data_IF_045119097090
#
_entry.id   IF_045119097090
#
_cell.length_a   1.000
_cell.length_b   1.000
_cell.length_c   1.000
_cell.angle_alpha   90.00
_cell.angle_beta   90.00
_cell.angle_gamma   90.00
#
_symmetry.space_group_name_H-M   'P 1'
#
loop_
_entity.id
_entity.type
_entity.pdbx_description
1 polymer ?
#
# COMPACT_ATOMS: atom_id res chain seq x y z
N UNK A 1 -9.09 24.37 30.45
CA UNK A 1 -8.24 23.21 30.75
C UNK A 1 -7.69 22.73 29.06
N UNK A 2 -7.70 23.58 28.13
CA UNK A 2 -7.76 23.09 26.74
C UNK A 2 -5.88 22.11 27.11
N UNK A 3 -6.56 20.84 26.34
CA UNK A 3 -4.78 20.09 26.13
C UNK A 3 -4.43 20.35 24.91
N UNK A 4 -3.26 21.04 25.03
CA UNK A 4 -2.12 21.32 24.15
C UNK A 4 -1.90 20.12 23.85
N UNK A 5 -2.53 19.38 23.05
CA UNK A 5 -1.57 17.98 22.60
C UNK A 5 -0.52 18.87 21.19
N UNK A 6 0.83 18.37 21.88
CA UNK A 6 1.88 18.74 21.12
C UNK A 6 1.76 18.20 19.69
N UNK A 7 1.36 18.41 18.21
CA UNK A 7 1.91 17.53 17.40
C UNK A 7 3.24 16.97 17.22
N UNK A 8 4.32 17.02 17.90
CA UNK A 8 5.47 16.17 18.19
C UNK A 8 5.26 14.90 19.08
N UNK A 9 3.88 14.65 19.85
CA UNK A 9 3.69 13.54 20.81
C UNK A 9 2.67 12.84 20.00
N UNK A 10 1.78 12.97 18.29
CA UNK A 10 0.58 12.43 18.04
C UNK A 10 1.49 11.60 17.30
N UNK A 11 2.68 12.00 16.89
CA UNK A 11 3.24 11.22 15.20
C UNK A 11 4.09 10.48 15.49
N UNK A 12 4.59 10.26 16.92
CA UNK A 12 5.84 9.57 17.11
C UNK A 12 5.63 8.15 18.38
N UNK A 13 5.45 7.27 17.62
CA UNK A 13 5.06 6.06 17.98
C UNK A 13 6.22 5.45 18.43
N UNK A 14 6.61 4.97 19.36
CA UNK A 14 7.75 4.72 20.28
C UNK A 14 8.54 3.23 19.91
N UNK A 15 7.27 2.45 20.06
CA UNK A 15 7.23 0.73 19.81
C UNK A 15 6.02 0.17 18.99
N UNK A 16 6.29 -0.81 18.06
CA UNK A 16 5.22 -1.29 17.23
C UNK A 16 4.39 -2.22 18.15
N UNK A 17 3.29 -2.22 18.21
CA UNK A 17 2.52 -3.05 18.63
C UNK A 17 2.77 -2.82 20.44
N UNK A 18 3.13 -1.80 20.99
CA UNK A 18 3.29 -1.65 22.61
C UNK A 18 5.27 -2.04 23.28
N UNK A 19 5.03 -3.58 22.23
CA UNK A 19 6.17 -4.49 22.99
C UNK A 19 7.01 -4.32 22.19
N UNK A 20 7.22 -4.38 20.51
CA UNK A 20 8.10 -4.65 19.42
C UNK A 20 8.66 -3.40 19.57
N UNK A 21 10.13 -3.59 18.93
CA UNK A 21 10.98 -2.44 18.57
C UNK A 21 10.45 -1.75 16.89
N UNK A 22 10.68 -0.76 16.89
CA UNK A 22 10.48 0.11 15.91
C UNK A 22 10.77 -0.47 14.47
N UNK A 23 11.96 -1.04 14.43
CA UNK A 23 13.32 -1.39 13.41
C UNK A 23 12.87 -2.42 12.87
N UNK A 24 12.33 -3.83 13.71
CA UNK A 24 11.50 -5.04 13.34
C UNK A 24 10.50 -4.53 12.76
N UNK A 25 9.12 -3.65 13.77
CA UNK A 25 7.92 -3.28 13.02
C UNK A 25 8.50 -2.92 11.71
N UNK A 26 9.42 -2.25 11.11
CA UNK A 26 9.50 -1.56 9.38
C UNK A 26 9.74 -2.47 8.45
N UNK A 27 10.66 -3.59 9.36
CA UNK A 27 11.31 -5.04 8.85
C UNK A 27 9.87 -5.44 8.48
N UNK A 28 9.21 -6.03 9.15
CA UNK A 28 7.76 -6.73 8.99
C UNK A 28 6.50 -5.34 8.43
N UNK A 29 6.99 -4.70 7.63
CA UNK A 29 5.82 -3.80 7.00
C UNK A 29 6.32 -3.64 5.94
N UNK A 30 8.02 -3.47 5.51
CA UNK A 30 8.12 -3.85 4.14
C UNK A 30 8.21 -4.72 3.62
N UNK A 31 9.23 -6.39 4.29
CA UNK A 31 8.33 -7.50 4.13
C UNK A 31 6.62 -8.03 3.65
N UNK A 32 5.89 -7.53 3.82
CA UNK A 32 4.21 -7.63 4.25
C UNK A 32 4.20 -6.60 2.67
N UNK A 33 5.18 -5.82 2.76
CA UNK A 33 4.65 -4.81 1.53
C UNK A 33 5.35 -4.99 0.34
N UNK A 34 6.00 -6.01 0.56
CA UNK A 34 6.81 -6.43 -0.75
C UNK A 34 5.80 -7.37 -1.65
N UNK A 35 5.56 -8.63 -0.33
CA UNK A 35 4.93 -10.04 -0.60
C UNK A 35 3.20 -9.14 -1.25
N UNK A 36 2.79 -8.14 -1.06
CA UNK A 36 1.63 -7.52 -1.85
C UNK A 36 2.07 -6.95 -2.95
N UNK A 37 2.99 -6.18 -2.72
CA UNK A 37 3.13 -5.75 -4.32
C UNK A 37 3.67 -6.50 -5.56
N UNK A 38 4.21 -7.65 -5.02
CA UNK A 38 4.86 -8.91 -6.24
C UNK A 38 3.65 -9.28 -7.12
N UNK A 39 2.32 -9.14 -6.41
CA UNK A 39 1.21 -9.12 -7.55
C UNK A 39 0.96 -8.28 -8.71
N UNK A 40 1.67 -7.64 -8.63
CA UNK A 40 1.36 -5.92 -9.59
C UNK A 40 2.52 -6.49 -10.88
N UNK A 41 3.07 -7.26 -10.64
CA UNK A 41 3.77 -8.47 -12.21
C UNK A 41 2.81 -8.67 -12.59
N UNK A 42 2.32 -9.43 -11.96
CA UNK A 42 0.75 -10.26 -12.80
C UNK A 42 -0.28 -9.10 -13.43
N UNK A 43 -0.23 -7.88 -13.04
CA UNK A 43 -1.20 -6.25 -13.76
C UNK A 43 0.14 -6.16 -15.07
N UNK A 44 1.56 -6.27 -14.76
CA UNK A 44 2.41 -5.84 -16.13
C UNK A 44 2.00 -7.22 -17.27
N UNK A 45 1.77 -8.32 -17.22
CA UNK A 45 2.13 -9.52 -17.83
C UNK A 45 0.68 -9.50 -18.36
N UNK A 46 0.02 -9.26 -17.94
CA UNK A 46 -1.52 -9.34 -18.42
C UNK A 46 -1.76 -8.72 -19.88
N UNK A 47 -0.85 -7.21 -20.18
CA UNK A 47 -1.12 -7.07 -21.60
C UNK A 47 -0.43 -8.14 -22.93
N UNK A 48 0.34 -9.20 -22.54
CA UNK A 48 1.56 -9.95 -22.87
C UNK A 48 0.50 -11.13 -23.43
N UNK A 49 -0.34 -11.35 -22.29
CA UNK A 49 -1.88 -12.02 -22.50
C UNK A 49 -2.76 -11.95 -23.05
N UNK A 50 -3.26 -10.49 -23.38
CA UNK A 50 -4.26 -10.31 -24.02
C UNK A 50 -5.39 -10.10 -23.25
N UNK A 51 -5.69 -10.20 -21.69
CA UNK A 51 -6.67 -10.01 -20.62
C UNK A 51 -6.90 -8.93 -20.33
N UNK A 52 -8.14 -8.54 -20.67
CA UNK A 52 -9.09 -6.81 -20.55
C UNK A 52 -8.77 -6.42 -18.87
N UNK A 53 -8.02 -5.95 -18.44
CA UNK A 53 -7.89 -5.35 -17.39
C UNK A 53 -8.49 -3.69 -18.04
N UNK A 54 -9.51 -2.81 -16.85
CA UNK A 54 -9.24 -1.16 -16.89
C UNK A 54 -7.92 -1.16 -16.60
N UNK A 55 -8.39 0.23 -17.39
CA UNK A 55 -7.28 1.03 -17.25
C UNK A 55 -6.47 1.32 -16.02
N UNK A 56 -7.45 1.68 -14.82
CA UNK A 56 -7.63 1.98 -13.54
C UNK A 56 -6.62 0.97 -12.75
N UNK A 57 -7.00 -0.37 -13.02
CA UNK A 57 -6.85 -1.55 -12.52
C UNK A 57 -5.09 -2.21 -13.21
N UNK A 58 -4.61 -1.47 -14.68
CA UNK A 58 -3.79 -1.46 -15.44
C UNK A 58 -2.50 -0.53 -14.46
N UNK A 59 -3.17 1.11 -14.29
CA UNK A 59 -2.41 1.53 -13.43
C UNK A 59 -1.74 1.35 -12.37
N UNK A 60 -2.97 1.08 -11.23
CA UNK A 60 -2.32 0.69 -9.78
C UNK A 60 -1.52 -0.93 -9.78
N UNK A 61 -1.46 -2.27 -10.89
CA UNK A 61 -0.43 -2.85 -10.75
C UNK A 61 0.92 -2.50 -11.10
N UNK A 62 0.92 -1.24 -12.30
CA UNK A 62 2.21 -0.74 -12.44
C UNK A 62 2.71 -0.08 -11.85
N UNK A 63 2.01 0.71 -10.94
CA UNK A 63 2.31 2.02 -9.66
C UNK A 63 2.93 0.61 -8.76
N UNK A 64 2.49 -0.26 -8.85
CA UNK A 64 3.25 -1.23 -7.28
C UNK A 64 3.77 -2.50 -7.98
N UNK A 65 4.18 -2.33 -9.19
CA UNK A 65 5.25 -3.10 -9.90
C UNK A 65 6.83 -1.78 -9.46
N UNK A 66 6.11 -0.68 -9.79
CA UNK A 66 7.39 0.56 -9.76
C UNK A 66 7.62 0.82 -8.41
N UNK A 67 7.00 0.47 -7.44
CA UNK A 67 7.40 0.74 -6.26
C UNK A 67 8.46 -0.12 -5.73
N UNK A 68 8.46 -1.29 -6.17
CA UNK A 68 8.92 -2.69 -5.31
C UNK A 68 10.31 -2.90 -5.41
N UNK A 69 11.30 -2.18 -6.59
CA UNK A 69 12.66 -1.57 -5.88
C UNK A 69 13.16 -0.96 -4.26
N UNK A 70 11.88 -0.18 -4.61
CA UNK A 70 12.41 0.49 -3.65
C UNK A 70 12.49 0.14 -1.98
N UNK A 71 11.35 -1.19 -1.91
CA UNK A 71 10.66 -1.48 -0.94
C UNK A 71 12.13 -2.87 -0.78
N UNK A 72 12.27 -2.88 -1.68
CA UNK A 72 13.43 -4.04 -1.29
C UNK A 72 15.02 -3.27 -1.22
N UNK A 73 15.11 -2.07 -1.65
CA UNK A 73 16.42 -1.37 -1.06
C UNK A 73 16.35 -0.87 0.79
N UNK A 74 14.89 -0.39 0.58
CA UNK A 74 14.84 0.07 2.43
C UNK A 74 14.95 -1.29 2.97
N UNK A 75 14.19 -2.58 2.59
CA UNK A 75 14.26 -3.66 3.68
C UNK A 75 16.17 -4.23 3.55
N UNK A 76 16.61 -4.03 2.73
CA UNK A 76 18.29 -4.67 2.59
C UNK A 76 18.80 -3.32 3.43
N UNK A 77 18.69 -2.62 3.71
CA UNK A 77 19.02 -0.87 4.21
C UNK A 77 19.17 -1.87 5.85
N UNK A 78 17.89 -2.09 5.94
CA UNK A 78 17.59 -2.34 7.41
C UNK A 78 18.11 -3.75 7.70
N UNK A 79 18.29 -4.87 7.18
CA UNK A 79 18.60 -6.43 7.61
C UNK A 79 19.59 -5.95 7.82
N UNK A 80 20.56 -5.63 6.81
CA UNK A 80 22.43 -5.07 6.59
C UNK A 80 22.59 -4.20 7.67
N UNK A 81 21.83 -3.80 8.51
CA UNK A 81 22.01 -2.51 10.01
C UNK A 81 23.22 -1.32 9.24
N UNK A 82 23.07 -1.01 7.97
CA UNK A 82 23.58 -0.40 7.39
C UNK A 82 23.70 1.25 7.60
N UNK A 83 21.89 1.07 8.37
CA UNK A 83 21.44 2.64 8.90
C UNK A 83 21.56 3.81 8.15
N UNK A 84 21.46 4.03 6.82
CA UNK A 84 21.71 4.60 5.49
C UNK A 84 20.17 5.59 5.67
N UNK A 85 20.50 6.35 6.20
CA UNK A 85 19.24 7.36 6.23
C UNK A 85 18.62 8.08 5.12
N UNK A 86 19.37 8.05 4.06
CA UNK A 86 19.08 8.53 3.06
C UNK A 86 17.96 7.42 2.31
N UNK A 87 18.93 5.92 2.13
CA UNK A 87 17.80 4.88 1.51
C UNK A 87 16.57 5.14 2.39
N UNK A 88 16.12 4.87 3.39
CA UNK A 88 15.58 4.85 4.76
C UNK A 88 14.10 5.63 4.64
N UNK A 89 14.87 7.16 4.41
CA UNK A 89 14.13 8.12 4.15
C UNK A 89 13.13 8.42 2.63
N UNK A 90 13.85 7.75 1.62
CA UNK A 90 13.45 7.62 0.15
C UNK A 90 12.21 6.33 0.43
N UNK A 91 12.51 5.39 1.06
CA UNK A 91 11.61 4.16 1.06
C UNK A 91 10.19 4.49 2.31
N UNK A 92 9.94 5.52 2.93
CA UNK A 92 9.17 5.89 3.79
C UNK A 92 8.69 6.39 2.82
N UNK A 93 8.93 7.88 2.00
CA UNK A 93 8.32 8.89 1.37
C UNK A 93 7.34 8.27 0.38
N UNK A 94 8.26 7.15 -0.21
CA UNK A 94 7.52 6.09 -1.18
C UNK A 94 6.34 5.72 -0.66
N UNK A 95 6.34 4.81 0.35
CA UNK A 95 5.40 4.04 1.50
C UNK A 95 4.25 4.93 1.32
N UNK A 96 4.70 6.21 1.69
CA UNK A 96 3.78 7.35 2.00
C UNK A 96 2.48 7.75 0.89
N UNK A 97 3.69 7.80 -0.34
CA UNK A 97 2.62 8.13 -1.60
C UNK A 97 1.66 7.06 -1.92
N UNK A 98 2.27 5.97 -1.74
CA UNK A 98 1.69 4.63 -1.93
C UNK A 98 0.76 4.45 -1.06
N UNK A 99 0.61 4.85 0.17
CA UNK A 99 -0.69 4.45 0.99
C UNK A 99 -1.03 5.69 0.52
N UNK A 100 -1.36 6.64 0.13
CA UNK A 100 -2.43 7.38 -0.38
C UNK A 100 -3.18 7.18 -1.71
N UNK A 101 -1.84 6.90 -3.00
CA UNK A 101 -2.91 6.19 -3.69
C UNK A 101 -3.60 4.85 -3.92
N UNK A 102 -3.36 4.03 -2.98
CA UNK A 102 -3.91 3.11 -2.68
C UNK A 102 -4.89 3.52 -1.87
N UNK A 103 -5.62 4.42 -0.52
CA UNK A 103 -6.45 4.88 -0.48
C UNK A 103 -7.51 5.89 -1.55
N UNK A 104 -6.95 6.53 -2.58
CA UNK A 104 -7.91 6.81 -3.45
C UNK A 104 -7.85 5.06 -4.64
N UNK A 105 -7.64 4.82 -4.45
CA UNK A 105 -7.72 3.68 -5.71
C UNK A 105 -8.77 2.78 -4.68
N UNK A 106 -8.81 2.46 -3.34
CA UNK A 106 -9.80 2.53 -2.75
C UNK A 106 -11.29 2.56 -2.62
N UNK A 107 -11.00 4.02 -2.49
CA UNK A 107 -12.45 5.24 -2.68
C UNK A 107 -12.67 4.62 -4.26
N UNK A 108 -12.32 4.72 -5.40
CA UNK A 108 -12.33 4.51 -6.51
C UNK A 108 -13.15 3.03 -6.53
N UNK A 109 -12.43 1.99 -6.27
CA UNK A 109 -12.66 0.95 -6.05
C UNK A 109 -14.45 0.34 -5.67
N UNK A 110 -14.61 0.93 -4.33
CA UNK A 110 -15.47 1.11 -3.33
C UNK A 110 -16.72 1.51 -4.27
N UNK A 111 -16.96 2.55 -4.65
CA UNK A 111 -17.51 3.77 -6.07
C UNK A 111 -17.95 2.22 -7.09
N UNK A 112 -16.80 2.17 -7.29
CA UNK A 112 -17.17 1.33 -8.78
C UNK A 112 -18.10 0.22 -8.54
N UNK A 113 -17.26 -0.70 -7.15
CA UNK A 113 -18.04 -1.86 -6.94
C UNK A 113 -19.52 -1.82 -6.71
N UNK A 114 -19.92 -0.59 -5.96
CA UNK A 114 -21.55 -0.16 -5.81
C UNK A 114 -22.28 0.43 -6.90
N UNK A 115 -21.67 0.79 -8.03
CA UNK A 115 -22.47 1.03 -8.74
C UNK A 115 -22.55 0.55 -10.69
N UNK A 116 -22.03 -0.58 -9.55
CA UNK A 116 -22.73 -2.28 -10.63
C UNK A 116 -23.91 -2.72 -10.21
N UNK A 117 -24.95 -3.17 -11.03
CA UNK A 117 -26.59 -3.40 -10.61
C UNK A 117 -25.76 -4.84 -9.92
N UNK A 118 -25.13 -5.67 -10.14
CA UNK A 118 -25.36 -7.09 -9.82
C UNK A 118 -24.75 -6.95 -7.89
N UNK A 119 -24.36 -5.87 -7.68
CA UNK A 119 -23.81 -5.69 -6.60
C UNK A 119 -25.11 -4.86 -5.25
N UNK A 120 -25.60 -4.45 -6.65
CA UNK A 120 -26.65 -4.13 -5.57
C UNK A 120 -27.64 -4.36 -4.74
N UNK A 121 -27.85 -4.15 -3.34
CA UNK A 121 -28.30 -4.95 -2.37
C UNK A 121 -29.92 -4.68 -2.72
N UNK A 122 -30.45 -3.43 -3.40
CA UNK A 122 -32.18 -3.29 -3.21
C UNK A 122 -32.22 -3.98 -4.71
N UNK A 123 -31.71 -4.73 -5.25
CA UNK A 123 -31.66 -5.16 -6.33
C UNK A 123 -32.46 -7.00 -6.56
N UNK A 124 -32.64 -7.23 -5.12
CA UNK A 124 -33.02 -8.25 -4.22
C UNK A 124 -34.62 -8.42 -4.20
N UNK A 125 -34.98 -6.86 -4.06
CA UNK A 125 -36.59 -6.75 -3.52
C UNK A 125 -37.16 -6.11 -4.32
N UNK A 126 -37.96 -6.30 -5.16
CA UNK A 126 -38.88 -5.93 -6.17
C UNK A 126 -39.15 -4.31 -6.73
N UNK A 127 -39.07 -4.88 -7.92
CA UNK A 127 -39.30 -3.86 -8.65
C UNK A 127 -40.55 -5.12 -10.27
N UNK A 128 -41.17 -5.46 -9.48
CA UNK A 128 -42.19 -5.77 -10.93
C UNK A 128 -42.37 -4.52 -11.93
N UNK A 129 -41.76 -4.31 -12.72
CA UNK A 129 -42.68 -3.89 -14.13
C UNK A 129 -41.94 -4.49 -15.17
N UNK A 130 -43.18 -5.37 -15.39
CA UNK A 130 -43.80 -6.33 -16.67
C UNK A 130 -42.93 -5.57 -17.76
N UNK A 131 -41.93 -6.47 -18.96
CA UNK A 131 -41.87 -6.50 -19.74
C UNK A 131 -41.69 -7.54 -20.66
N UNK A 132 -42.84 -8.16 -21.37
CA UNK A 132 -43.11 -8.91 -21.57
C UNK A 132 -41.98 -9.50 -22.79
N UNK A 133 -41.34 -10.65 -23.22
CA UNK A 133 -40.45 -10.97 -23.76
C UNK A 133 -40.15 -12.45 -24.08
N UNK A 134 -41.43 -13.21 -24.41
CA UNK A 134 -41.18 -15.14 -24.79
C UNK A 134 -39.83 -14.97 -25.53
N UNK A 135 -39.41 -16.10 -24.55
CA UNK A 135 -39.62 -17.14 -25.32
C UNK A 135 -38.53 -18.33 -24.87
N UNK A 136 -39.13 -19.56 -24.97
CA UNK A 136 -38.61 -20.41 -24.15
C UNK A 136 -37.68 -21.21 -24.34
N UNK A 137 -36.74 -21.50 -23.62
CA UNK A 137 -35.74 -22.77 -23.52
C UNK A 137 -35.78 -23.60 -21.55
N UNK A 138 -36.80 -23.56 -20.97
CA UNK A 138 -36.66 -24.65 -19.35
C UNK A 138 -37.55 -25.31 -19.34
N UNK A 139 -37.63 -26.25 -19.85
CA UNK A 139 -38.40 -27.93 -20.21
C UNK A 139 -37.59 -28.96 -19.89
N UNK A 140 -36.32 -28.86 -18.62
CA UNK A 140 -36.24 -30.41 -18.33
C UNK A 140 -36.44 -30.00 -16.36
N UNK A 141 -37.68 -30.11 -16.29
CA UNK A 141 -38.35 -31.54 -14.77
C UNK A 141 -37.44 -30.72 -13.71
N UNK A 142 -37.84 -30.16 -12.61
CA UNK A 142 -37.94 -30.32 -11.23
C UNK A 142 -38.07 -31.93 -10.81
N UNK A 143 -37.21 -32.58 -10.13
CA UNK A 143 -37.41 -33.96 -9.81
C UNK A 143 -36.07 -33.78 -8.15
N UNK A 144 -36.52 -33.43 -7.34
CA UNK A 144 -36.73 -34.53 -5.92
C UNK A 144 -35.75 -34.82 -5.02
N UNK A 145 -35.78 -34.17 -4.05
CA UNK A 145 -35.43 -34.77 -2.83
C UNK A 145 -34.10 -35.62 -2.63
N UNK A 146 -33.13 -34.16 -2.12
CA UNK A 146 -32.15 -34.39 -0.51
C UNK A 146 -31.62 -33.50 0.04
N UNK A 147 -31.86 -33.17 0.97
CA UNK A 147 -31.46 -32.55 1.99
C UNK A 147 -29.35 -32.55 2.27
N UNK A 148 -29.33 -31.95 2.27
CA UNK A 148 -27.50 -31.46 2.59
C UNK A 148 -26.51 -31.18 1.40
N UNK A 149 -27.28 -29.77 1.30
CA UNK A 149 -26.21 -28.83 -0.08
C UNK A 149 -26.50 -27.82 0.53
N UNK A 150 -25.25 -27.37 1.85
CA UNK A 150 -24.78 -25.99 2.02
C UNK A 150 -25.47 -24.81 2.49
N UNK A 151 -26.01 -24.98 3.81
CA UNK A 151 -26.77 -23.81 4.35
C UNK A 151 -25.63 -22.94 4.76
N UNK A 152 -24.85 -22.08 3.63
CA UNK A 152 -23.97 -21.71 3.51
C UNK A 152 -23.98 -20.13 2.34
N UNK A 153 -24.77 -19.73 2.01
CA UNK A 153 -25.02 -18.85 1.96
C UNK A 153 -25.25 -17.64 2.71
N UNK A 154 -24.19 -16.82 3.19
CA UNK A 154 -23.98 -15.43 3.80
C UNK A 154 -25.20 -14.39 3.06
N UNK A 155 -26.12 -14.27 3.84
CA UNK A 155 -27.02 -13.40 3.66
C UNK A 155 -26.27 -12.18 3.06
N UNK A 156 -26.74 -11.62 2.00
CA UNK A 156 -26.07 -10.33 0.93
C UNK A 156 -25.77 -9.60 1.76
N UNK A 157 -26.28 -9.03 3.19
CA UNK A 157 -26.41 -8.12 3.75
C UNK A 157 -24.71 -8.36 4.64
N UNK A 158 -24.52 -10.01 5.02
CA UNK A 158 -23.66 -10.10 5.84
C UNK A 158 -22.26 -10.01 5.31
N UNK A 159 -22.33 -10.52 3.45
CA UNK A 159 -21.44 -10.32 2.63
C UNK A 159 -20.78 -9.07 2.27
N UNK A 160 -21.77 -8.17 2.68
CA UNK A 160 -21.37 -6.78 2.34
C UNK A 160 -20.66 -5.81 3.53
N UNK A 161 -21.64 -6.22 4.85
CA UNK A 161 -20.88 -5.88 5.99
C UNK A 161 -18.88 -6.57 6.20
N UNK A 162 -19.13 -7.74 6.15
CA UNK A 162 -17.85 -8.05 5.76
C UNK A 162 -16.51 -7.99 4.95
N UNK A 163 -17.32 -7.54 3.99
CA UNK A 163 -16.49 -6.78 2.82
C UNK A 163 -16.01 -5.44 3.10
N UNK A 164 -16.94 -4.44 3.23
CA UNK A 164 -16.94 -2.83 4.25
C UNK A 164 -16.15 -2.98 5.54
N UNK A 165 -16.41 -4.16 6.39
CA UNK A 165 -15.51 -4.07 7.68
C UNK A 165 -13.86 -4.40 7.19
N UNK A 166 -13.48 -5.26 6.46
CA UNK A 166 -12.51 -5.65 5.93
C UNK A 166 -11.62 -4.56 5.16
N UNK A 167 -12.17 -3.92 4.12
CA UNK A 167 -11.63 -2.10 3.37
C UNK A 167 -11.46 -1.27 4.42
N UNK A 168 -12.29 -1.58 5.73
CA UNK A 168 -11.83 -0.65 6.79
C UNK A 168 -10.78 -0.67 7.63
N UNK A 169 -10.82 -2.33 8.48
CA UNK A 169 -9.69 -2.58 9.25
C UNK A 169 -8.55 -2.60 7.78
N UNK A 170 -8.15 -3.09 6.66
CA UNK A 170 -7.21 -3.13 6.24
C UNK A 170 -6.64 -1.76 5.63
N UNK A 171 -7.75 -0.55 5.73
CA UNK A 171 -7.09 1.20 5.45
C UNK A 171 -6.33 1.43 7.12
N UNK A 172 -7.35 0.90 8.13
CA UNK A 172 -6.56 1.49 9.13
C UNK A 172 -5.48 1.28 9.42
N UNK A 173 -5.32 -0.47 9.54
CA UNK A 173 -3.89 -0.78 9.49
C UNK A 173 -2.60 -0.10 8.87
N UNK A 174 -3.30 -0.05 7.31
CA UNK A 174 -2.37 0.90 6.34
C UNK A 174 -1.80 2.12 6.79
N UNK A 175 -2.87 2.60 7.35
CA UNK A 175 -2.13 4.17 8.25
C UNK A 175 -1.88 3.70 9.76
N UNK A 176 -1.77 2.85 10.02
CA UNK A 176 -0.77 2.76 11.27
C UNK A 176 -0.14 2.69 10.76
N UNK A 177 0.92 1.29 9.86
CA UNK A 177 1.88 0.79 8.88
C UNK A 177 2.41 2.17 8.60
N UNK A 178 1.73 3.07 7.96
CA UNK A 178 2.08 4.68 7.63
C UNK A 178 3.12 5.37 8.40
N UNK A 179 2.15 5.47 9.81
CA UNK A 179 2.75 6.04 10.97
C UNK A 179 4.06 5.82 11.52
N UNK A 180 3.98 4.41 12.04
CA UNK A 180 5.49 3.40 12.15
C UNK A 180 6.38 3.99 11.43
N UNK A 181 6.58 3.41 10.01
CA UNK A 181 7.38 4.04 8.73
C UNK A 181 8.09 5.39 9.28
N UNK A 182 7.09 6.12 9.24
CA UNK A 182 7.59 7.60 9.89
C UNK A 182 8.22 7.85 11.06
N UNK A 183 7.61 7.06 11.93
CA UNK A 183 8.17 7.29 13.35
C UNK A 183 9.91 7.00 13.26
N UNK A 184 9.84 5.86 12.89
CA UNK A 184 11.02 5.58 12.47
C UNK A 184 11.94 5.83 11.96
N UNK A 185 11.40 6.40 10.84
CA UNK A 185 12.24 7.53 10.16
C UNK A 185 12.94 8.56 11.02
N UNK A 186 12.29 9.41 11.59
CA UNK A 186 12.02 10.04 12.38
C UNK A 186 13.45 10.09 13.43
N UNK A 187 13.51 8.43 14.22
CA UNK A 187 14.47 8.39 15.20
C UNK A 187 15.91 8.16 14.25
N UNK A 188 16.00 7.87 12.95
CA UNK A 188 17.11 7.76 12.02
C UNK A 188 17.59 8.99 12.05
N UNK A 189 16.74 9.58 11.45
CA UNK A 189 17.00 10.99 11.35
C UNK A 189 17.53 12.19 12.15
N UNK A 190 17.13 12.02 13.72
CA UNK A 190 17.32 12.47 14.88
C UNK A 190 18.53 11.69 15.07
N UNK A 191 19.21 10.47 14.33
CA UNK A 191 20.42 9.66 15.03
C UNK A 191 21.42 9.92 14.40
N UNK A 192 21.55 9.92 12.75
CA UNK A 192 22.26 10.61 12.17
C UNK A 192 22.28 12.41 11.85
N UNK A 193 21.62 12.70 12.45
CA UNK A 193 21.71 14.50 12.39
C UNK A 193 22.83 14.74 13.76
N UNK A 194 22.72 13.69 14.90
CA UNK A 194 23.85 13.55 15.78
C UNK A 194 25.16 13.09 15.72
N UNK A 195 25.48 12.08 14.61
CA UNK A 195 26.29 11.29 14.38
C UNK A 195 26.88 12.13 13.57
N UNK A 196 26.62 13.00 12.23
CA UNK A 196 27.11 14.27 11.45
C UNK A 196 27.90 14.84 12.49
N UNK A 197 26.79 15.30 13.27
CA UNK A 197 27.70 16.61 14.65
C UNK A 197 29.37 16.42 15.13
N UNK A 198 29.20 14.92 15.01
CA UNK A 198 30.24 14.21 16.25
C UNK A 198 31.28 13.80 15.16
N UNK A 199 31.16 12.86 14.07
CA UNK A 199 32.20 12.00 13.46
C UNK A 199 32.08 12.78 11.81
N UNK A 200 31.33 14.08 11.23
CA UNK A 200 31.57 14.88 9.86
C UNK A 200 30.31 13.84 9.01
N UNK A 201 30.47 14.55 7.79
CA UNK A 201 29.71 14.04 6.43
C UNK A 201 30.48 12.91 6.06
N UNK A 202 29.45 12.04 5.58
CA UNK A 202 30.14 11.17 4.86
C UNK A 202 30.83 10.94 3.67
N UNK A 203 31.71 10.69 3.12
CA UNK A 203 32.50 10.81 1.87
C UNK A 203 31.71 10.26 0.55
N UNK A 204 31.54 11.26 -0.33
CA UNK A 204 30.72 10.38 -1.45
C UNK A 204 31.51 9.41 -2.44
N UNK A 205 31.07 8.77 -2.90
CA UNK A 205 31.16 7.79 -3.91
C UNK A 205 31.42 8.19 -4.79
N UNK A 206 32.80 8.15 -5.83
CA UNK A 206 33.41 9.00 -6.53
C UNK A 206 32.65 8.86 -8.12
N UNK A 207 31.92 7.57 -8.18
CA UNK A 207 31.12 7.06 -8.66
C UNK A 207 29.66 8.22 -9.16
N UNK A 208 29.33 8.53 -7.80
CA UNK A 208 28.03 9.28 -8.06
C UNK A 208 28.64 10.73 -8.62
N UNK A 209 29.69 11.43 -7.93
CA UNK A 209 30.39 12.69 -8.79
C UNK A 209 30.84 12.70 -10.23
N UNK A 210 31.31 11.34 -10.93
CA UNK A 210 31.31 11.53 -12.41
C UNK A 210 30.71 10.35 -12.95
N UNK A 211 29.17 10.42 -13.75
CA UNK A 211 28.62 9.31 -14.21
C UNK A 211 29.51 9.54 -15.42
N UNK A 212 30.23 8.57 -15.95
CA UNK A 212 30.86 8.00 -16.93
C UNK A 212 29.65 7.19 -18.09
N UNK A 213 28.84 6.12 -17.35
CA UNK A 213 27.85 5.42 -17.71
C UNK A 213 26.28 5.63 -17.61
N UNK A 214 25.43 5.00 -18.28
CA UNK A 214 24.06 5.31 -18.17
C UNK A 214 23.66 4.80 -16.62
N UNK A 215 24.03 3.54 -16.63
CA UNK A 215 24.12 3.19 -15.26
C UNK A 215 24.43 4.18 -13.93
N UNK A 216 25.42 5.09 -14.36
CA UNK A 216 26.16 6.11 -13.40
C UNK A 216 24.98 7.25 -13.35
N UNK A 217 24.59 7.56 -14.55
CA UNK A 217 23.29 8.52 -14.64
C UNK A 217 22.23 8.15 -13.66
N UNK A 218 21.51 6.74 -13.70
CA UNK A 218 20.37 6.13 -12.94
C UNK A 218 20.78 6.01 -11.26
N UNK A 219 21.76 5.65 -11.38
CA UNK A 219 22.79 5.90 -10.57
C UNK A 219 22.46 7.28 -9.06
N UNK A 220 23.28 8.14 -9.92
CA UNK A 220 22.90 10.01 -9.37
C UNK A 220 21.19 10.32 -9.30
N UNK A 221 20.72 9.90 -10.22
CA UNK A 221 19.59 10.46 -10.14
C UNK A 221 18.84 9.58 -8.85
N UNK A 222 18.83 7.93 -8.61
CA UNK A 222 18.42 7.75 -7.60
C UNK A 222 19.08 8.39 -6.03
N UNK A 223 20.33 8.96 -6.65
CA UNK A 223 20.78 9.53 -5.53
C UNK A 223 20.21 10.73 -5.07
N UNK A 224 20.08 11.20 -6.25
CA UNK A 224 19.63 12.89 -5.68
C UNK A 224 18.21 12.42 -5.09
N UNK A 225 17.27 11.51 -5.49
CA UNK A 225 16.03 11.41 -5.08
C UNK A 225 16.12 10.78 -3.10
N UNK A 226 17.24 10.35 -3.16
CA UNK A 226 16.95 9.79 -1.57
C UNK A 226 17.54 11.16 -0.74
N UNK A 227 18.82 12.04 -1.69
CA UNK A 227 18.77 13.49 -0.93
C UNK A 227 17.57 14.09 -0.31
N UNK A 228 16.75 14.03 -1.35
CA UNK A 228 15.74 15.24 -1.49
C UNK A 228 14.61 14.52 -0.51
N UNK A 229 14.35 13.26 -1.18
CA UNK A 229 13.43 12.61 0.65
C UNK A 229 14.04 13.02 1.55
N UNK A 230 15.39 12.53 1.94
CA UNK A 230 15.62 13.51 3.73
C UNK A 230 15.52 14.55 3.44
N UNK A 231 15.76 15.26 3.20
CA UNK A 231 15.58 16.85 3.23
C UNK A 231 14.07 17.11 3.41
N UNK A 232 13.12 16.77 2.37
CA UNK A 232 11.76 16.68 2.81
C UNK A 232 11.45 16.02 4.15
N UNK A 233 11.52 15.31 4.26
CA UNK A 233 11.62 14.31 5.64
C UNK A 233 11.97 15.21 6.89
N UNK A 234 12.98 15.97 6.63
CA UNK A 234 13.43 16.35 7.88
C UNK A 234 13.14 17.89 8.02
N UNK A 235 12.34 18.59 6.84
CA UNK A 235 11.56 19.82 6.74
C UNK A 235 10.16 18.96 7.56
N UNK A 236 9.67 17.94 7.30
CA UNK A 236 8.27 17.53 7.51
C UNK A 236 8.20 17.29 9.04
N UNK A 237 9.50 16.93 9.41
CA UNK A 237 9.78 16.87 11.19
C UNK A 237 10.40 17.56 12.06
N UNK A 238 10.78 18.21 11.79
CA UNK A 238 11.22 19.30 12.33
C UNK A 238 9.78 20.53 13.34
#
# INVERSE_FOLDING_TARGET
>A
MFFQLNPEIILTLQKFFVVIPLYIGVEVILAVAILNKAGGAYGVLSILTGHHLNFWQWLFNLLSFLTLPFYISGLSNILNKANNVRKTSLACVIYLIDTVIGLLYTIYFVHFWFSREDNNPTSYGGSGTEASGVDAYSSYARRDGSSDSLSQSASPQRELFLTVSGIIVTNALRLYFALVFVSFTKQLLKQSALNQKYYGADSLDEEVLHPTSLMGRVKKVIYDLEMRAKSFMTDLLK
#
